data_IF_819043991287
#
_entry.id   IF_819043991287
#
_cell.length_a   1.000
_cell.length_b   1.000
_cell.length_c   1.000
_cell.angle_alpha   90.00
_cell.angle_beta   90.00
_cell.angle_gamma   90.00
#
_symmetry.space_group_name_H-M   'P 1'
#
loop_
_entity.id
_entity.type
_entity.pdbx_description
1 polymer ?
#
# COMPACT_ATOMS: atom_id res chain seq x y z
N UNK A 1 8.96 26.50 -63.65
CA UNK A 1 8.06 25.54 -64.03
C UNK A 1 8.42 24.34 -63.49
N UNK A 2 8.36 23.40 -62.77
CA UNK A 2 8.93 22.78 -61.74
C UNK A 2 9.53 21.36 -61.95
N UNK A 3 10.80 21.06 -61.62
CA UNK A 3 10.87 19.82 -61.52
C UNK A 3 10.41 19.08 -59.91
N UNK A 4 9.65 18.11 -60.58
CA UNK A 4 9.18 16.99 -59.66
C UNK A 4 10.11 16.48 -58.46
N UNK A 5 9.53 16.36 -57.50
CA UNK A 5 10.14 15.79 -56.20
C UNK A 5 9.62 14.26 -56.29
N UNK A 6 10.03 13.03 -56.62
CA UNK A 6 9.42 11.98 -56.22
C UNK A 6 9.35 11.71 -54.58
N UNK A 7 8.91 11.87 -54.45
CA UNK A 7 8.17 11.27 -52.93
C UNK A 7 8.59 9.67 -52.97
N UNK A 8 9.96 9.23 -52.34
CA UNK A 8 9.95 8.02 -51.84
C UNK A 8 9.73 7.37 -50.78
N UNK A 9 8.23 6.96 -51.25
CA UNK A 9 7.42 6.30 -50.21
C UNK A 9 8.03 5.24 -48.86
N UNK A 10 8.99 4.93 -48.23
CA UNK A 10 8.86 3.95 -47.48
C UNK A 10 7.83 3.49 -46.71
N UNK A 11 7.49 2.81 -47.01
CA UNK A 11 6.57 1.67 -46.76
C UNK A 11 7.03 1.60 -44.88
N UNK A 12 6.28 1.58 -44.03
CA UNK A 12 6.40 1.03 -42.67
C UNK A 12 6.17 -0.41 -42.42
N UNK A 13 7.80 -0.98 -42.67
CA UNK A 13 7.88 -2.17 -42.03
C UNK A 13 6.74 -2.44 -40.85
N UNK A 14 5.97 -4.03 -40.80
CA UNK A 14 4.95 -4.00 -39.47
C UNK A 14 5.99 -4.33 -38.16
N UNK A 15 5.66 -3.41 -37.49
CA UNK A 15 5.74 -4.24 -35.99
C UNK A 15 5.54 -4.75 -35.60
N UNK A 16 5.84 -6.35 -35.77
CA UNK A 16 5.07 -7.21 -34.37
C UNK A 16 5.02 -6.92 -33.36
N UNK A 17 4.07 -6.38 -32.87
CA UNK A 17 4.48 -6.46 -30.93
C UNK A 17 3.96 -8.12 -30.63
N UNK A 18 5.15 -8.41 -30.29
CA UNK A 18 5.02 -9.36 -29.37
C UNK A 18 5.49 -9.69 -27.84
N UNK A 19 4.44 -9.76 -27.16
CA UNK A 19 4.65 -10.33 -25.88
C UNK A 19 4.90 -9.23 -24.65
N UNK A 20 3.80 -8.87 -23.82
CA UNK A 20 4.48 -8.40 -22.16
C UNK A 20 4.82 -9.48 -21.71
N UNK A 21 6.24 -9.44 -21.68
CA UNK A 21 6.80 -9.81 -20.34
C UNK A 21 6.49 -9.39 -18.90
N UNK A 22 6.23 -9.96 -17.72
CA UNK A 22 5.84 -9.44 -16.69
C UNK A 22 6.84 -9.33 -15.82
N UNK A 23 8.47 -8.76 -16.47
CA UNK A 23 9.83 -8.63 -15.75
C UNK A 23 10.35 -7.75 -16.57
N UNK A 24 9.82 -6.35 -16.56
CA UNK A 24 10.92 -5.53 -17.70
C UNK A 24 12.08 -4.90 -16.57
N UNK A 25 13.44 -5.73 -17.78
CA UNK A 25 14.24 -5.01 -17.78
C UNK A 25 14.76 -3.68 -18.61
N UNK A 26 14.49 -2.80 -17.83
CA UNK A 26 14.54 -1.32 -18.37
C UNK A 26 15.71 -1.24 -18.82
N UNK A 27 15.96 -0.93 -20.21
CA UNK A 27 17.57 -0.37 -20.70
C UNK A 27 16.75 0.91 -21.32
N UNK A 28 18.31 1.62 -20.57
CA UNK A 28 18.80 2.91 -21.56
C UNK A 28 20.14 2.67 -22.20
N UNK A 29 19.64 3.39 -23.36
CA UNK A 29 20.84 3.36 -23.98
C UNK A 29 21.48 4.47 -23.87
N UNK A 30 22.65 4.80 -23.01
CA UNK A 30 23.11 5.99 -22.75
C UNK A 30 24.66 6.01 -24.12
N UNK A 31 24.93 7.15 -24.32
CA UNK A 31 25.85 7.56 -25.34
C UNK A 31 27.29 7.60 -24.27
N UNK A 32 28.45 6.57 -24.48
CA UNK A 32 29.44 6.70 -24.24
C UNK A 32 30.56 7.15 -24.95
N UNK A 33 31.45 7.82 -25.59
CA UNK A 33 32.34 8.24 -26.23
C UNK A 33 31.65 8.49 -27.80
N UNK A 34 30.35 8.30 -28.01
CA UNK A 34 29.72 8.31 -29.19
C UNK A 34 29.23 6.82 -29.80
N UNK A 35 29.56 5.88 -28.86
CA UNK A 35 28.88 4.50 -29.11
C UNK A 35 27.67 4.42 -28.03
N UNK A 36 26.80 3.67 -28.38
CA UNK A 36 25.39 3.71 -27.70
C UNK A 36 25.78 2.29 -26.73
N UNK A 37 25.93 2.67 -25.65
CA UNK A 37 25.74 1.87 -24.74
C UNK A 37 24.41 1.35 -24.03
N UNK A 38 24.35 -0.15 -23.75
CA UNK A 38 22.73 -0.45 -23.26
C UNK A 38 23.17 -0.53 -21.50
N UNK A 39 22.49 0.33 -20.99
CA UNK A 39 22.82 0.08 -19.27
C UNK A 39 21.42 -0.48 -18.52
N UNK A 40 21.14 -1.83 -17.81
CA UNK A 40 20.64 -2.13 -16.80
C UNK A 40 20.04 -0.46 -16.12
N UNK A 41 18.77 -0.63 -15.88
CA UNK A 41 18.41 0.81 -15.09
C UNK A 41 17.87 0.61 -13.55
N UNK A 42 18.42 0.93 -12.68
CA UNK A 42 18.06 0.94 -11.33
C UNK A 42 16.42 1.39 -11.29
N UNK A 43 15.89 1.10 -10.35
CA UNK A 43 14.10 1.39 -10.31
C UNK A 43 13.80 1.46 -9.34
N UNK A 44 12.96 2.68 -8.96
CA UNK A 44 12.41 2.92 -7.19
C UNK A 44 11.54 1.80 -6.92
N UNK A 45 11.44 1.30 -5.80
CA UNK A 45 10.47 0.63 -5.16
C UNK A 45 10.21 1.03 -3.79
N UNK A 46 8.32 1.80 -4.06
CA UNK A 46 7.89 1.88 -2.84
C UNK A 46 7.66 1.65 -1.47
N UNK A 47 7.95 2.32 -0.83
CA UNK A 47 7.79 1.26 1.04
C UNK A 47 7.09 2.17 1.76
N UNK A 48 6.10 2.79 0.93
CA UNK A 48 4.58 2.60 1.82
C UNK A 48 3.35 2.01 0.91
N UNK A 49 2.25 1.26 1.97
CA UNK A 49 1.50 0.49 1.22
C UNK A 49 0.59 1.36 0.78
N UNK A 50 -0.20 0.64 -0.60
CA UNK A 50 -1.45 1.30 -1.27
C UNK A 50 -2.41 1.65 -0.66
N UNK A 51 -2.69 1.04 0.65
CA UNK A 51 -4.44 1.28 1.00
C UNK A 51 -3.90 2.29 2.30
N UNK A 52 -3.24 2.70 2.93
CA UNK A 52 -2.90 2.88 4.22
C UNK A 52 -2.04 4.22 3.84
N UNK A 53 -1.20 4.49 2.39
CA UNK A 53 -0.48 5.59 1.96
C UNK A 53 1.03 5.79 3.33
N UNK A 54 1.15 4.43 4.10
CA UNK A 54 1.68 4.84 5.08
C UNK A 54 2.84 3.65 5.03
N UNK A 55 3.81 3.75 5.87
CA UNK A 55 5.61 3.21 5.92
C UNK A 55 4.77 1.59 6.40
N UNK A 56 5.22 0.57 5.64
CA UNK A 56 4.59 -0.41 5.37
C UNK A 56 5.15 -1.03 6.75
N UNK A 57 4.24 -1.78 7.86
CA UNK A 57 5.05 -2.77 8.88
C UNK A 57 5.04 -4.03 8.47
N UNK A 58 4.53 -4.28 8.11
CA UNK A 58 4.58 -6.17 7.78
C UNK A 58 4.34 -6.10 6.48
N UNK A 59 5.61 -6.25 5.68
CA UNK A 59 5.56 -6.41 4.19
C UNK A 59 5.16 -7.76 3.55
N UNK A 60 4.01 -7.85 2.89
CA UNK A 60 3.85 -9.04 2.31
C UNK A 60 3.73 -8.65 0.94
N UNK A 61 3.46 -10.07 0.02
CA UNK A 61 2.95 -10.18 -1.28
C UNK A 61 1.92 -11.86 -1.80
N UNK A 62 1.82 -11.80 -2.93
CA UNK A 62 0.89 -12.94 -2.44
C UNK A 62 1.90 -13.67 -3.48
N UNK A 63 1.85 -15.23 -2.91
CA UNK A 63 2.86 -16.63 -3.35
C UNK A 63 3.01 -16.16 -5.12
N UNK A 64 2.22 -16.20 -5.59
CA UNK A 64 2.33 -16.09 -6.95
C UNK A 64 2.67 -14.84 -7.97
N UNK A 65 3.20 -13.97 -6.81
CA UNK A 65 3.38 -12.45 -7.38
C UNK A 65 5.04 -12.70 -7.85
N UNK A 66 5.11 -11.89 -9.17
CA UNK A 66 6.39 -11.79 -9.67
C UNK A 66 7.52 -10.71 -9.55
N UNK A 67 6.43 -9.75 -8.57
CA UNK A 67 6.88 -8.07 -9.09
C UNK A 67 7.27 -8.19 -7.14
N UNK A 68 8.41 -7.14 -7.35
CA UNK A 68 9.29 -6.78 -5.94
C UNK A 68 8.27 -6.02 -4.78
N UNK A 69 7.59 -5.17 -5.22
CA UNK A 69 6.39 -4.67 -4.38
C UNK A 69 6.09 -5.54 -3.47
N UNK A 70 5.79 -4.67 -2.01
CA UNK A 70 5.07 -5.27 -1.15
C UNK A 70 3.84 -4.43 -0.92
N UNK A 71 2.91 -4.84 0.02
CA UNK A 71 2.08 -4.21 0.54
C UNK A 71 1.71 -4.72 2.12
N UNK A 72 0.84 -3.91 3.01
CA UNK A 72 0.96 -4.27 4.68
C UNK A 72 -0.22 -5.28 4.49
N UNK A 73 0.41 -6.04 4.85
CA UNK A 73 -0.50 -7.28 5.79
C UNK A 73 -1.84 -7.37 6.11
N UNK A 74 -1.50 -6.15 7.16
CA UNK A 74 -2.86 -6.14 8.28
C UNK A 74 -3.88 -5.12 7.20
N UNK A 75 -3.67 -3.91 6.55
CA UNK A 75 -4.32 -3.38 5.66
C UNK A 75 -4.96 -4.11 4.98
N UNK A 76 -4.28 -5.50 4.03
CA UNK A 76 -4.72 -5.80 3.15
C UNK A 76 -6.05 -6.63 3.45
N UNK A 77 -5.44 -7.43 4.74
CA UNK A 77 -6.90 -8.24 5.67
C UNK A 77 -8.38 -7.34 5.96
N UNK A 78 -7.84 -6.67 6.34
CA UNK A 78 -8.69 -5.22 6.51
C UNK A 78 -9.48 -5.10 5.42
N UNK A 79 -9.22 -4.84 4.20
CA UNK A 79 -9.72 -4.86 3.08
C UNK A 79 -10.50 -5.61 2.74
N UNK A 80 -9.68 -6.95 2.86
CA UNK A 80 -10.81 -7.78 2.07
C UNK A 80 -12.20 -8.21 2.61
N UNK A 81 -12.01 -7.92 4.16
CA UNK A 81 -13.01 -8.65 5.14
C UNK A 81 -13.66 -7.43 4.62
N UNK A 82 -13.23 -5.67 4.81
CA UNK A 82 -14.59 -5.33 4.48
C UNK A 82 -15.52 -5.40 3.49
N UNK A 83 -14.86 -5.81 2.13
CA UNK A 83 -15.46 -5.94 1.00
C UNK A 83 -16.04 -7.32 1.15
N UNK A 84 -15.73 -8.27 1.52
CA UNK A 84 -16.70 -9.28 1.73
C UNK A 84 -18.00 -8.73 2.52
N UNK A 85 -17.55 -8.63 3.67
CA UNK A 85 -19.30 -8.21 3.88
C UNK A 85 -19.94 -7.27 3.23
N UNK A 86 -18.91 -6.13 2.54
CA UNK A 86 -19.76 -5.30 1.27
C UNK A 86 -20.55 -6.54 0.29
N UNK A 87 -21.71 -6.81 0.54
CA UNK A 87 -22.75 -7.22 -0.47
C UNK A 87 -23.13 -6.80 -1.91
N UNK A 88 -22.37 -5.24 -2.00
CA UNK A 88 -22.93 -4.72 -3.36
C UNK A 88 -21.41 -4.97 -4.34
N UNK A 89 -20.25 -5.39 -3.46
CA UNK A 89 -19.17 -5.26 -3.67
C UNK A 89 -19.00 -6.83 -4.66
N UNK A 90 -19.09 -6.47 -5.81
CA UNK A 90 -18.55 -8.33 -7.02
C UNK A 90 -17.27 -9.02 -6.61
N UNK A 91 -17.62 -10.23 -6.11
CA UNK A 91 -16.74 -11.34 -5.69
C UNK A 91 -15.10 -11.20 -6.37
N UNK A 92 -15.25 -10.56 -7.90
CA UNK A 92 -14.30 -10.08 -8.84
C UNK A 92 -13.09 -9.32 -8.33
N UNK A 93 -13.19 -8.33 -7.17
CA UNK A 93 -12.31 -7.35 -6.61
C UNK A 93 -11.87 -7.69 -5.27
N UNK A 94 -12.25 -9.30 -4.41
CA UNK A 94 -11.46 -9.09 -3.60
C UNK A 94 -10.24 -10.58 -3.79
N UNK A 95 -9.42 -10.34 -2.75
CA UNK A 95 -8.48 -11.08 -3.00
C UNK A 95 -7.56 -10.92 -4.24
N UNK A 96 -7.15 -9.70 -4.51
CA UNK A 96 -6.40 -9.61 -5.82
C UNK A 96 -5.11 -8.70 -4.91
N UNK A 97 -4.13 -9.00 -5.73
CA UNK A 97 -2.43 -8.00 -5.37
C UNK A 97 -2.99 -6.81 -5.96
N UNK A 98 -2.72 -5.29 -5.06
CA UNK A 98 -2.90 -4.49 -5.72
C UNK A 98 -2.02 -3.70 -6.73
N UNK A 99 -0.82 -4.47 -7.15
CA UNK A 99 -0.02 -4.43 -8.10
C UNK A 99 -0.17 -5.02 -9.28
N UNK A 100 0.07 -6.60 -9.10
CA UNK A 100 -0.35 -7.39 -10.63
C UNK A 100 -1.54 -7.94 -10.87
N UNK A 101 -2.42 -7.64 -10.09
CA UNK A 101 -3.93 -7.89 -9.86
C UNK A 101 -3.73 -9.30 -9.67
N UNK A 102 -3.23 -10.04 -9.63
CA UNK A 102 -3.10 -12.03 -9.63
C UNK A 102 -4.12 -12.39 -8.67
N UNK A 103 -4.74 -12.92 -8.60
CA UNK A 103 -5.37 -13.81 -7.13
C UNK A 103 -4.65 -14.26 -6.10
N UNK A 104 -4.96 -14.08 -5.24
CA UNK A 104 -4.30 -14.56 -4.02
C UNK A 104 -5.40 -15.45 -3.21
N UNK A 105 -5.66 -16.31 -3.41
CA UNK A 105 -7.00 -17.34 -2.80
C UNK A 105 -7.14 -17.08 -1.54
N UNK A 106 -6.17 -17.13 -0.41
CA UNK A 106 -6.49 -16.95 1.08
C UNK A 106 -5.06 -15.87 1.60
N UNK A 107 -5.73 -15.86 3.29
CA UNK A 107 -4.59 -14.99 3.65
C UNK A 107 -3.14 -16.29 4.22
N UNK A 108 -3.33 -17.00 3.38
CA UNK A 108 -2.47 -18.12 4.10
C UNK A 108 -1.20 -18.02 2.47
N UNK A 109 -1.42 -17.46 1.13
CA UNK A 109 -0.89 -17.52 0.16
C UNK A 109 -0.35 -16.11 0.60
N UNK A 110 -0.09 -15.57 1.36
CA UNK A 110 0.93 -14.39 1.79
C UNK A 110 2.03 -14.56 2.26
N UNK A 111 2.92 -14.21 1.65
CA UNK A 111 4.42 -14.36 1.91
C UNK A 111 5.37 -13.31 2.39
N UNK A 112 6.01 -13.42 3.72
CA UNK A 112 6.69 -11.79 3.78
C UNK A 112 7.60 -11.65 2.97
N UNK A 113 8.12 -10.80 2.17
CA UNK A 113 8.90 -9.89 1.35
C UNK A 113 9.99 -9.66 2.32
N UNK A 114 11.02 -10.57 2.41
CA UNK A 114 12.27 -10.40 3.46
C UNK A 114 13.48 -9.08 2.79
N UNK A 115 13.41 -9.51 1.37
CA UNK A 115 14.12 -8.24 1.02
C UNK A 115 13.19 -6.46 1.30
N UNK A 116 11.90 -6.85 1.29
CA UNK A 116 11.55 -5.38 1.79
C UNK A 116 11.29 -4.59 3.38
N UNK A 117 11.21 -6.08 4.13
CA UNK A 117 11.97 -6.27 5.23
C UNK A 117 13.11 -5.43 5.73
N UNK A 118 14.06 -5.79 5.40
CA UNK A 118 15.17 -5.70 5.70
C UNK A 118 15.27 -4.06 5.75
N UNK A 119 15.12 -2.98 4.47
CA UNK A 119 15.17 -1.83 4.06
C UNK A 119 14.08 -1.21 4.95
N UNK A 120 12.91 -1.44 5.41
CA UNK A 120 11.84 -0.95 6.52
C UNK A 120 12.46 -1.40 7.62
N UNK A 121 12.98 -2.22 8.20
CA UNK A 121 14.10 -1.98 9.52
C UNK A 121 15.00 -0.98 9.67
N UNK A 122 15.78 -0.87 8.47
CA UNK A 122 16.55 0.05 8.62
C UNK A 122 16.28 1.62 8.54
N UNK A 123 14.79 2.01 7.79
CA UNK A 123 14.25 3.31 7.82
C UNK A 123 14.31 3.24 9.23
N UNK A 124 13.56 2.05 9.93
CA UNK A 124 12.80 2.15 11.55
C UNK A 124 14.08 2.64 11.90
N UNK A 125 15.20 1.91 12.36
CA UNK A 125 16.35 2.08 12.90
C UNK A 125 17.35 3.35 12.64
N UNK A 126 17.27 3.91 11.55
CA UNK A 126 18.06 5.30 11.50
C UNK A 126 16.86 6.58 11.22
N UNK A 127 15.81 6.25 11.83
CA UNK A 127 14.50 7.48 11.81
C UNK A 127 14.54 8.22 10.17
N UNK A 128 15.42 7.79 9.26
CA UNK A 128 14.47 8.24 8.13
C UNK A 128 13.57 8.82 7.47
N UNK A 129 13.35 9.37 6.65
CA UNK A 129 11.78 10.01 6.09
C UNK A 129 11.78 9.82 4.95
N UNK A 130 12.67 8.71 4.20
CA UNK A 130 12.97 7.74 2.88
C UNK A 130 11.74 6.73 2.41
N UNK A 131 10.87 7.28 1.79
CA UNK A 131 9.60 6.47 1.09
C UNK A 131 9.88 5.76 0.18
N UNK A 132 10.83 5.10 -0.47
CA UNK A 132 11.38 4.24 -1.25
C UNK A 132 12.77 3.33 -1.26
N UNK A 133 12.92 2.31 -1.99
CA UNK A 133 14.66 1.58 -2.09
C UNK A 133 14.41 1.82 -3.45
N UNK A 134 16.22 1.66 -4.01
CA UNK A 134 16.49 1.26 -4.71
C UNK A 134 16.75 -0.31 -5.33
N UNK A 135 16.02 -0.52 -6.70
CA UNK A 135 16.16 -1.77 -6.87
C UNK A 135 17.43 -1.53 -8.12
N UNK A 136 18.42 -2.48 -7.87
CA UNK A 136 19.34 -2.46 -8.60
C UNK A 136 19.20 -3.69 -9.62
N UNK A 137 19.49 -3.71 -11.12
CA UNK A 137 20.00 -4.23 -11.84
C UNK A 137 20.30 -5.75 -11.27
N UNK A 138 21.19 -6.24 -10.64
CA UNK A 138 21.40 -7.47 -9.56
C UNK A 138 20.56 -7.81 -9.17
N UNK A 139 19.27 -7.33 -8.91
CA UNK A 139 17.97 -7.28 -7.84
C UNK A 139 18.32 -7.16 -6.49
N UNK A 140 19.42 -6.31 -6.35
CA UNK A 140 19.57 -5.90 -4.65
C UNK A 140 18.62 -4.56 -4.43
N UNK A 141 17.88 -4.50 -3.07
CA UNK A 141 17.49 -3.22 -2.59
C UNK A 141 18.96 -2.59 -2.04
N UNK A 142 18.98 -0.95 -1.97
CA UNK A 142 19.16 -0.16 -1.39
C UNK A 142 18.28 1.01 -0.66
N UNK A 143 18.57 1.53 0.54
CA UNK A 143 18.02 2.90 0.79
C UNK A 143 18.78 4.23 -0.02
N UNK A 144 18.27 4.48 -0.56
CA UNK A 144 19.20 5.98 -1.47
C UNK A 144 20.07 6.61 -0.13
N UNK A 145 21.00 6.75 -0.02
CA UNK A 145 22.18 7.49 0.59
C UNK A 145 21.34 9.29 1.06
N UNK A 146 21.52 9.63 1.74
CA UNK A 146 20.99 11.08 1.43
C UNK A 146 22.18 11.90 0.98
N UNK A 147 23.28 11.57 0.70
CA UNK A 147 24.34 12.51 0.04
C UNK A 147 24.20 12.61 -1.32
N UNK A 148 23.76 13.64 -2.06
CA UNK A 148 24.35 13.82 -3.21
C UNK A 148 25.78 13.31 -3.92
N UNK A 149 25.52 12.85 -5.46
CA UNK A 149 26.41 12.68 -5.90
C UNK A 149 27.47 13.97 -6.15
N UNK A 150 28.30 13.97 -4.55
CA UNK A 150 29.49 14.78 -5.17
C UNK A 150 30.58 14.52 -5.73
N UNK A 151 30.83 15.00 -7.19
CA UNK A 151 32.04 14.82 -8.14
C UNK A 151 33.39 14.52 -6.80
N UNK A 152 33.65 14.00 -6.93
CA UNK A 152 35.30 13.63 -6.30
C UNK A 152 36.40 15.07 -6.61
N UNK A 153 36.62 15.29 -5.68
CA UNK A 153 38.42 15.21 -5.55
C UNK A 153 38.96 14.91 -3.70
N UNK A 154 40.27 14.26 -3.89
CA UNK A 154 40.45 13.96 -2.59
C UNK A 154 41.53 14.92 -2.31
N UNK A 155 41.77 15.45 -0.51
CA UNK A 155 43.32 15.48 0.12
C UNK A 155 42.89 15.47 1.71
N UNK A 156 43.97 14.13 2.10
CA UNK A 156 44.85 14.10 2.96
C UNK A 156 44.45 14.15 4.48
N UNK A 157 44.69 13.29 5.06
CA UNK A 157 45.01 13.16 6.40
C UNK A 157 45.12 14.10 7.41
N UNK A 158 44.71 14.18 8.96
CA UNK A 158 45.85 14.31 9.92
C UNK A 158 45.15 13.96 11.19
N UNK A 159 45.50 12.98 11.67
CA UNK A 159 45.76 12.28 12.25
C UNK A 159 46.08 13.00 14.09
N UNK A 160 45.01 12.92 15.07
CA UNK A 160 45.89 13.28 16.38
C UNK A 160 44.80 12.84 17.89
N UNK A 161 45.46 12.09 18.46
CA UNK A 161 44.95 11.43 19.84
C UNK A 161 44.84 12.09 20.97
N UNK A 162 44.08 11.68 21.68
CA UNK A 162 44.59 11.83 23.66
C UNK A 162 43.05 11.91 24.21
N UNK A 163 42.42 10.88 24.96
CA UNK A 163 42.57 10.64 26.46
C UNK A 163 41.97 11.42 27.27
N UNK A 164 41.13 10.83 27.99
CA UNK A 164 40.99 10.80 29.53
C UNK A 164 39.63 10.42 29.85
N UNK A 165 39.97 8.98 30.74
CA UNK A 165 38.74 8.81 31.97
C UNK A 165 38.90 9.72 33.26
N UNK A 166 38.48 9.25 34.02
CA UNK A 166 37.02 8.86 34.63
C UNK A 166 36.14 9.43 35.42
N UNK A 167 34.86 8.79 36.26
CA UNK A 167 34.06 8.75 37.36
C UNK A 167 32.50 8.57 37.29
N UNK A 168 32.65 7.85 38.16
CA UNK A 168 30.92 7.24 38.45
C UNK A 168 31.35 8.30 39.90
N UNK A 169 30.03 8.12 40.67
CA UNK A 169 29.45 7.47 41.61
C UNK A 169 27.91 6.71 41.95
N UNK A 170 27.41 5.72 41.86
CA UNK A 170 26.39 5.25 41.86
C UNK A 170 25.97 5.77 43.48
N UNK A 171 24.52 5.95 43.57
CA UNK A 171 23.88 5.25 44.84
C UNK A 171 22.06 5.18 43.97
N UNK A 172 21.54 4.17 45.45
CA UNK A 172 20.56 3.41 45.04
C UNK A 172 19.05 4.27 45.86
N UNK A 173 18.23 3.35 45.40
CA UNK A 173 16.96 3.49 46.31
C UNK A 173 15.41 3.40 46.00
N UNK A 174 14.91 2.76 45.42
CA UNK A 174 13.93 1.59 47.23
C UNK A 174 12.88 2.25 47.49
N UNK A 175 11.98 2.52 47.05
CA UNK A 175 10.70 2.56 48.06
C UNK A 175 9.79 2.38 47.28
N UNK A 176 8.08 1.17 47.20
CA UNK A 176 7.82 0.92 47.80
C UNK A 176 6.24 1.93 48.11
N UNK A 177 5.24 0.85 47.87
CA UNK A 177 3.67 1.32 48.04
C UNK A 177 2.88 1.32 47.50
N UNK A 178 2.29 -0.15 47.03
CA UNK A 178 1.28 -0.06 47.63
C UNK A 178 -0.07 1.32 46.65
N UNK A 179 -0.98 0.39 46.33
CA UNK A 179 -2.29 0.22 46.34
C UNK A 179 -3.14 -0.23 45.02
N UNK A 180 -4.07 -1.56 45.37
CA UNK A 180 -5.27 -1.83 44.63
C UNK A 180 -6.20 -1.75 44.93
N UNK A 181 -7.63 -2.19 45.11
CA UNK A 181 -8.52 -1.57 43.99
C UNK A 181 -9.59 -1.28 44.63
N UNK A 182 -10.85 -0.89 43.99
CA UNK A 182 -12.41 -1.57 44.04
C UNK A 182 -12.61 -1.94 42.82
N UNK A 183 -13.46 -3.09 42.45
CA UNK A 183 -14.37 -3.10 41.81
C UNK A 183 -15.66 -2.94 42.33
N UNK A 184 -16.99 -2.56 41.68
CA UNK A 184 -18.57 -2.59 42.03
C UNK A 184 -19.05 -2.69 41.08
N UNK A 185 -19.80 -3.79 41.24
CA UNK A 185 -20.74 -4.73 40.62
C UNK A 185 -22.45 -3.71 41.11
N UNK A 186 -23.16 -3.88 39.44
CA UNK A 186 -24.61 -3.55 39.70
C UNK A 186 -25.25 -5.00 38.64
N UNK A 187 -25.33 -6.07 38.54
CA UNK A 187 -26.62 -6.35 38.49
C UNK A 187 -28.06 -6.07 38.70
N UNK A 188 -28.49 -6.06 37.77
CA UNK A 188 -29.84 -6.31 38.41
C UNK A 188 -31.34 -6.66 36.78
N UNK A 189 -32.20 -7.74 36.87
CA UNK A 189 -32.81 -7.97 35.94
C UNK A 189 -34.27 -8.05 36.65
N UNK A 190 -35.09 -7.37 36.12
CA UNK A 190 -36.10 -8.15 36.10
C UNK A 190 -37.75 -6.90 35.90
N UNK A 191 -38.73 -7.67 35.29
CA UNK A 191 -40.07 -7.00 35.26
C UNK A 191 -40.43 -6.39 33.76
N UNK A 192 -40.61 -6.60 33.02
CA UNK A 192 -42.21 -7.24 32.71
C UNK A 192 -42.80 -8.22 31.95
N UNK A 193 -44.27 -8.96 31.81
CA UNK A 193 -45.14 -9.70 31.19
C UNK A 193 -45.67 -9.25 30.01
N UNK A 194 -45.93 -9.81 29.14
CA UNK A 194 -47.35 -9.29 28.13
C UNK A 194 -47.66 -8.28 27.74
N UNK A 195 -47.72 -7.85 26.03
CA UNK A 195 -48.23 -7.73 25.42
C UNK A 195 -48.31 -8.24 23.80
N UNK A 196 -49.04 -9.16 23.31
CA UNK A 196 -48.92 -9.83 22.13
C UNK A 196 -50.17 -8.51 20.97
N UNK A 197 -48.92 -7.45 20.48
CA UNK A 197 -49.67 -6.57 19.83
C UNK A 197 -49.66 -7.42 18.29
N UNK A 198 -50.74 -7.87 17.71
CA UNK A 198 -51.38 -8.14 16.30
C UNK A 198 -51.26 -7.09 15.44
N UNK A 199 -50.11 -7.79 14.12
CA UNK A 199 -49.92 -7.02 12.87
C UNK A 199 -50.94 -6.55 12.51
N UNK A 200 -51.08 -5.57 11.99
CA UNK A 200 -52.68 -5.42 10.84
C UNK A 200 -52.07 -5.62 9.42
N UNK A 201 -52.94 -6.38 8.68
CA UNK A 201 -52.70 -7.24 7.85
C UNK A 201 -52.57 -5.76 6.76
N UNK A 202 -51.14 -5.45 5.97
CA UNK A 202 -51.18 -4.76 5.04
C UNK A 202 -51.73 -5.19 3.91
N UNK A 203 -52.67 -4.29 3.33
CA UNK A 203 -52.87 -4.05 2.18
C UNK A 203 -51.80 -3.89 0.88
N UNK A 204 -51.91 -4.72 0.13
CA UNK A 204 -50.45 -4.23 -0.45
C UNK A 204 -51.24 -3.53 -1.84
N UNK A 205 -51.70 -2.22 -1.67
CA UNK A 205 -51.83 -1.62 -2.94
C UNK A 205 -50.47 -1.05 -3.68
N UNK A 206 -50.31 -2.00 -4.59
CA UNK A 206 -49.42 -2.04 -5.87
C UNK A 206 -49.33 -0.61 -6.54
N UNK A 207 -48.74 0.15 -6.04
CA UNK A 207 -48.63 1.50 -6.58
C UNK A 207 -47.65 1.28 -8.29
N UNK A 208 -48.31 1.40 -9.40
CA UNK A 208 -47.35 1.07 -10.61
C UNK A 208 -46.50 2.65 -10.74
N UNK A 209 -45.39 2.42 -10.31
CA UNK A 209 -44.52 3.46 -10.74
C UNK A 209 -43.95 3.09 -11.37
N UNK A 210 -43.63 4.78 -12.64
CA UNK A 210 -43.49 4.20 -14.06
C UNK A 210 -42.09 4.13 -14.37
N UNK A 211 -41.69 3.38 -15.06
CA UNK A 211 -39.85 2.66 -15.24
C UNK A 211 -39.01 3.40 -14.88
N UNK A 212 -39.35 4.86 -15.54
CA UNK A 212 -38.48 6.29 -15.28
C UNK A 212 -38.55 6.88 -13.95
N UNK A 213 -39.25 6.34 -12.48
CA UNK A 213 -39.35 6.61 -11.27
C UNK A 213 -39.02 5.66 -10.87
N UNK A 214 -38.08 4.66 -11.08
CA UNK A 214 -37.74 3.15 -10.73
C UNK A 214 -36.39 3.53 -11.09
N UNK A 215 -35.92 3.70 -12.20
CA UNK A 215 -34.70 4.19 -12.93
C UNK A 215 -33.88 5.45 -11.95
N UNK A 216 -34.53 6.51 -11.52
CA UNK A 216 -34.28 7.66 -11.14
C UNK A 216 -34.48 7.52 -9.28
N UNK A 217 -35.20 6.54 -8.90
CA UNK A 217 -34.97 6.19 -7.82
C UNK A 217 -33.66 5.33 -7.52
N UNK A 218 -33.42 4.15 -8.33
CA UNK A 218 -32.26 3.62 -7.82
C UNK A 218 -30.77 4.34 -8.51
N UNK A 219 -31.10 5.32 -8.89
CA UNK A 219 -29.78 6.17 -9.54
C UNK A 219 -29.46 6.91 -8.33
N UNK A 220 -30.31 7.51 -7.58
CA UNK A 220 -30.55 8.34 -6.05
C UNK A 220 -29.99 7.45 -5.08
N UNK A 221 -30.55 6.69 -4.78
CA UNK A 221 -29.85 5.33 -3.80
C UNK A 221 -28.75 4.91 -4.40
N UNK A 222 -27.90 4.70 -5.26
CA UNK A 222 -26.77 4.30 -5.86
C UNK A 222 -25.69 5.70 -5.48
N UNK A 223 -26.27 7.16 -5.75
CA UNK A 223 -25.57 7.98 -5.22
C UNK A 223 -25.48 8.62 -3.87
N UNK A 224 -26.53 8.23 -3.40
CA UNK A 224 -26.25 8.00 -1.69
C UNK A 224 -25.29 7.43 -0.80
N UNK A 225 -25.51 6.19 -1.85
CA UNK A 225 -24.71 4.86 -1.02
C UNK A 225 -22.63 5.19 -1.65
N UNK A 226 -22.72 5.81 -2.49
CA UNK A 226 -21.17 6.51 -3.22
C UNK A 226 -20.81 7.29 -2.10
N UNK A 227 -21.51 8.03 -1.61
CA UNK A 227 -21.20 9.55 -1.32
C UNK A 227 -21.20 8.79 0.76
N UNK A 228 -21.84 7.95 1.12
CA UNK A 228 -21.45 7.28 2.26
C UNK A 228 -20.41 5.89 2.17
N UNK A 229 -19.90 5.47 0.93
CA UNK A 229 -18.28 5.04 1.31
C UNK A 229 -17.54 5.71 1.58
N UNK A 230 -17.40 6.82 0.13
CA UNK A 230 -16.77 8.19 0.43
C UNK A 230 -16.21 7.99 2.18
N UNK A 231 -17.20 8.46 2.56
CA UNK A 231 -17.18 9.01 4.05
C UNK A 231 -16.53 8.14 5.15
N UNK A 232 -16.99 6.41 4.78
CA UNK A 232 -16.49 5.59 5.34
C UNK A 232 -15.10 5.00 5.20
N UNK A 233 -14.65 5.40 4.01
CA UNK A 233 -13.49 4.85 3.77
C UNK A 233 -12.37 6.30 3.89
N UNK A 234 -12.65 7.50 4.26
CA UNK A 234 -12.15 8.76 4.91
C UNK A 234 -11.94 8.82 6.00
N UNK A 235 -13.07 8.32 6.93
CA UNK A 235 -13.01 8.02 8.25
C UNK A 235 -11.98 6.72 8.82
N UNK A 236 -12.01 5.92 8.20
CA UNK A 236 -11.02 4.71 8.18
C UNK A 236 -9.39 5.33 8.31
N UNK A 237 -9.53 6.17 6.91
CA UNK A 237 -8.28 6.95 6.80
C UNK A 237 -7.66 7.35 8.00
N UNK A 238 -8.85 8.53 8.72
CA UNK A 238 -8.46 9.64 10.04
C UNK A 238 -8.39 8.74 10.90
N UNK A 239 -8.54 7.71 11.36
CA UNK A 239 -8.96 6.64 12.80
C UNK A 239 -7.71 6.11 12.72
N UNK A 240 -6.71 5.90 11.69
CA UNK A 240 -5.47 5.68 11.26
C UNK A 240 -4.59 5.93 11.49
N UNK A 241 -4.75 7.55 11.37
CA UNK A 241 -3.39 8.47 11.03
C UNK A 241 -3.73 8.88 13.05
N UNK A 242 -4.54 8.58 13.47
CA UNK A 242 -4.39 9.51 15.34
C UNK A 242 -3.65 8.32 16.42
#
# INVERSE_FOLDING_TARGET
MPQELECILIAPEEVSVQEEVSGQEEWLAVAVEGDLVMKAVTRSVSLNDPFTLRLIESPVRGRDCDHVQAFDRSAFLDFNELMERNRWCKLTKKWKCPFCGKHIRSANDLVQATDLQEMLDEVKLTQSDVNYAVLHPDGQLSLPSSSQPNVSEPVAAVDTSSDEEPSQPQVCNSYAGTETPPKERREDAAVSVAARRRSPKKTASKKVTSKKEKKAALAAAKAAWVERQQGSILSYCQKQQS
#
